data_IF_092724153419
#
_entry.id   IF_092724153419
#
_cell.length_a   1.000
_cell.length_b   1.000
_cell.length_c   1.000
_cell.angle_alpha   90.00
_cell.angle_beta   90.00
_cell.angle_gamma   90.00
#
_symmetry.space_group_name_H-M   'P 1'
#
loop_
_entity.id
_entity.type
_entity.pdbx_description
1 polymer ?
#
# COMPACT_ATOMS: atom_id res chain seq x y z
N UNK A 1 5.33 -53.44 30.39
CA UNK A 1 6.44 -53.22 31.13
C UNK A 1 7.46 -51.64 31.08
N UNK A 2 6.48 -50.80 32.40
CA UNK A 2 7.43 -49.67 32.74
C UNK A 2 8.39 -49.14 32.12
N UNK A 3 8.93 -48.39 32.30
CA UNK A 3 9.20 -47.28 32.90
C UNK A 3 9.14 -45.22 32.24
N UNK A 4 8.74 -44.75 32.90
CA UNK A 4 8.93 -43.13 32.61
C UNK A 4 9.88 -42.60 33.43
N UNK A 5 10.38 -41.53 32.66
CA UNK A 5 10.95 -40.76 33.78
C UNK A 5 11.06 -39.23 33.51
N UNK A 6 10.70 -38.22 34.54
CA UNK A 6 9.76 -36.76 34.65
C UNK A 6 11.75 -36.55 34.64
N UNK A 7 12.16 -35.12 34.14
CA UNK A 7 12.89 -33.85 34.93
C UNK A 7 11.97 -32.59 35.48
N UNK A 8 11.96 -32.57 36.52
CA UNK A 8 11.62 -31.18 37.23
C UNK A 8 12.48 -30.18 37.05
N UNK A 9 11.78 -29.01 37.23
CA UNK A 9 11.92 -27.94 37.89
C UNK A 9 13.51 -27.26 38.75
N UNK A 10 13.73 -26.36 38.32
CA UNK A 10 13.73 -25.77 39.40
C UNK A 10 14.61 -23.69 38.64
N UNK A 11 13.35 -22.79 39.52
CA UNK A 11 13.41 -21.52 39.42
C UNK A 11 15.04 -21.38 39.67
N UNK A 12 15.29 -20.09 38.86
CA UNK A 12 15.80 -18.83 40.11
C UNK A 12 15.91 -17.51 39.18
N UNK A 13 14.76 -16.86 39.68
CA UNK A 13 15.07 -15.33 39.45
C UNK A 13 16.33 -14.24 40.00
N UNK A 14 16.68 -13.67 38.95
CA UNK A 14 17.83 -12.51 39.38
C UNK A 14 17.05 -11.26 38.90
N UNK A 15 16.94 -10.75 39.75
CA UNK A 15 16.87 -9.23 39.49
C UNK A 15 18.33 -8.74 39.60
N UNK A 16 18.25 -7.80 38.56
CA UNK A 16 19.64 -7.17 38.68
C UNK A 16 19.28 -5.96 37.87
N UNK A 17 18.95 -5.04 38.90
CA UNK A 17 18.37 -3.64 38.59
C UNK A 17 19.74 -2.88 38.10
N UNK A 18 19.68 -2.88 36.96
CA UNK A 18 21.56 -2.18 35.87
C UNK A 18 20.35 -0.39 35.67
N UNK A 19 20.66 -0.08 36.15
CA UNK A 19 20.55 1.82 35.90
C UNK A 19 21.63 2.02 35.10
N UNK A 20 21.22 1.98 33.96
CA UNK A 20 22.09 2.57 32.34
C UNK A 20 21.63 4.10 32.31
N UNK A 21 22.60 4.77 33.14
CA UNK A 21 22.53 5.75 33.15
C UNK A 21 22.78 6.51 31.80
N UNK A 22 21.69 7.07 31.10
CA UNK A 22 22.10 7.69 29.73
C UNK A 22 22.31 8.74 30.18
N UNK A 23 23.50 9.21 29.81
CA UNK A 23 24.62 10.11 29.46
C UNK A 23 23.93 10.98 28.80
N UNK A 24 23.32 12.16 29.05
CA UNK A 24 22.28 12.57 28.34
C UNK A 24 23.84 13.63 27.42
N UNK A 25 23.66 13.29 25.80
CA UNK A 25 24.52 14.21 24.55
C UNK A 25 23.74 15.33 24.91
N UNK A 26 23.68 16.56 26.18
CA UNK A 26 23.64 17.68 25.60
C UNK A 26 25.04 18.00 24.70
N UNK A 27 24.17 18.43 23.76
CA UNK A 27 25.47 19.27 22.32
C UNK A 27 26.07 20.17 23.50
N UNK A 28 27.42 20.55 23.54
CA UNK A 28 28.52 21.42 24.19
C UNK A 28 28.00 22.88 23.17
N UNK A 29 26.99 23.66 24.16
CA UNK A 29 26.02 24.87 23.31
C UNK A 29 24.62 24.96 23.03
N UNK A 30 23.92 24.12 23.70
CA UNK A 30 22.83 24.67 23.90
C UNK A 30 22.50 25.59 25.20
N UNK A 31 22.41 27.10 24.49
CA UNK A 31 21.78 27.85 25.60
C UNK A 31 20.64 27.84 25.73
N UNK A 32 20.02 27.35 26.63
CA UNK A 32 18.31 27.17 26.94
C UNK A 32 17.88 28.22 27.17
N UNK A 33 17.06 29.21 26.74
CA UNK A 33 16.21 30.35 26.89
C UNK A 33 15.53 30.64 28.54
N UNK A 34 15.45 31.10 29.00
CA UNK A 34 14.76 30.82 30.41
C UNK A 34 13.52 31.55 30.14
N UNK A 35 13.07 32.33 28.73
CA UNK A 35 12.06 32.92 28.28
C UNK A 35 11.24 31.93 27.70
N UNK A 36 9.44 32.02 28.55
CA UNK A 36 8.77 31.02 27.83
C UNK A 36 7.86 31.86 27.04
N UNK A 37 7.78 31.81 25.77
CA UNK A 37 7.14 32.18 24.91
C UNK A 37 5.55 31.72 25.12
N UNK A 38 4.63 32.07 25.44
CA UNK A 38 3.32 31.76 25.79
C UNK A 38 2.60 31.85 24.27
N UNK A 39 2.83 30.77 23.64
CA UNK A 39 2.45 31.07 22.06
C UNK A 39 0.91 29.82 21.84
N UNK A 40 0.62 30.14 23.00
CA UNK A 40 -1.08 29.67 23.03
C UNK A 40 -2.05 30.58 22.61
N UNK A 41 -2.05 30.78 21.14
CA UNK A 41 -3.28 31.75 20.80
C UNK A 41 -4.67 31.00 20.77
N UNK A 42 -5.08 31.27 21.52
CA UNK A 42 -6.86 30.47 21.36
C UNK A 42 -7.63 31.42 20.41
N UNK A 43 -7.96 30.82 19.59
CA UNK A 43 -8.08 30.96 18.45
C UNK A 43 -10.21 30.64 18.37
N UNK A 44 -10.67 32.24 18.20
CA UNK A 44 -12.24 32.63 18.50
C UNK A 44 -13.08 32.23 17.11
N UNK A 45 -13.70 30.63 17.15
CA UNK A 45 -14.40 30.47 16.03
C UNK A 45 -15.56 31.47 15.76
N UNK A 46 -15.33 32.71 16.14
CA UNK A 46 -16.88 33.59 16.06
C UNK A 46 -16.21 34.67 15.20
N UNK A 47 -14.46 34.84 15.39
CA UNK A 47 -14.30 35.99 14.92
C UNK A 47 -14.56 36.78 13.70
N UNK A 48 -14.60 36.02 12.92
CA UNK A 48 -14.89 35.81 11.68
C UNK A 48 -16.65 36.73 11.49
N UNK A 49 -16.48 38.19 10.55
CA UNK A 49 -18.25 38.96 10.60
C UNK A 49 -18.79 38.19 9.48
N UNK A 50 -19.69 37.12 10.82
CA UNK A 50 -20.51 36.41 9.81
C UNK A 50 -20.90 34.77 10.61
N UNK A 51 -20.10 34.54 11.63
CA UNK A 51 -20.78 33.41 12.44
C UNK A 51 -21.55 33.25 12.94
N UNK A 52 -22.24 34.13 13.36
CA UNK A 52 -23.70 34.21 14.03
C UNK A 52 -24.84 34.70 13.31
N UNK A 53 -24.30 33.89 11.87
CA UNK A 53 -26.16 34.45 10.89
C UNK A 53 -25.72 33.10 10.48
N UNK A 54 -27.46 32.36 11.49
CA UNK A 54 -28.25 31.03 10.85
C UNK A 54 -28.71 32.08 10.08
N UNK A 55 -28.82 31.47 8.77
CA UNK A 55 -29.20 32.46 7.43
C UNK A 55 -29.43 30.82 6.74
N UNK A 56 -30.73 30.41 6.44
CA UNK A 56 -30.98 29.66 5.41
C UNK A 56 -30.80 30.00 4.33
N UNK A 57 -29.70 29.83 3.75
CA UNK A 57 -28.43 29.67 2.04
C UNK A 57 -27.54 28.48 2.28
N UNK A 58 -27.82 27.52 1.80
CA UNK A 58 -26.64 26.69 1.76
C UNK A 58 -25.15 26.97 2.08
N UNK A 59 -25.24 26.92 3.65
CA UNK A 59 -23.84 26.73 4.27
C UNK A 59 -22.89 25.95 3.42
N UNK A 60 -21.84 26.48 2.37
CA UNK A 60 -20.75 25.42 2.40
C UNK A 60 -19.89 25.38 3.70
N UNK A 61 -20.33 24.32 4.38
CA UNK A 61 -19.65 23.75 5.38
C UNK A 61 -17.76 23.68 5.26
N UNK A 62 -17.25 23.83 5.60
CA UNK A 62 -15.66 23.80 5.57
C UNK A 62 -15.81 22.40 5.54
N UNK A 63 -15.91 21.85 4.44
CA UNK A 63 -15.33 20.49 4.25
C UNK A 63 -14.67 19.07 5.21
N UNK A 64 -15.23 18.93 6.13
CA UNK A 64 -14.58 18.15 7.27
C UNK A 64 -13.30 16.98 6.36
N UNK A 65 -12.35 17.15 7.00
CA UNK A 65 -11.38 15.86 6.12
C UNK A 65 -11.96 14.73 5.95
N UNK A 66 -12.52 14.41 7.01
CA UNK A 66 -13.38 12.98 6.82
C UNK A 66 -14.42 12.82 5.72
N UNK A 67 -15.30 13.61 5.66
CA UNK A 67 -16.37 13.85 4.99
C UNK A 67 -15.80 13.93 3.06
N UNK A 68 -15.35 14.89 3.07
CA UNK A 68 -14.33 14.77 1.41
C UNK A 68 -13.36 13.21 1.29
N UNK A 69 -12.72 12.44 2.40
CA UNK A 69 -12.14 11.33 1.84
C UNK A 69 -13.30 10.77 1.74
N UNK A 70 -14.34 10.14 2.80
CA UNK A 70 -15.37 9.54 2.15
C UNK A 70 -16.53 9.74 0.98
N UNK A 71 -16.46 10.93 0.18
CA UNK A 71 -16.88 11.51 -0.78
C UNK A 71 -16.10 11.19 -1.73
N UNK A 72 -14.76 11.29 -1.39
CA UNK A 72 -13.40 10.60 -2.60
C UNK A 72 -13.79 9.53 -2.92
N UNK A 73 -13.60 8.70 -1.64
CA UNK A 73 -13.67 7.17 -1.81
C UNK A 73 -15.04 6.58 -2.75
N UNK A 74 -16.45 6.99 -2.40
CA UNK A 74 -17.81 7.03 -3.05
C UNK A 74 -17.40 7.39 -4.58
N UNK A 75 -16.96 8.29 -4.81
CA UNK A 75 -16.78 8.81 -6.24
C UNK A 75 -15.95 7.53 -7.20
N UNK A 76 -14.68 6.86 -6.36
CA UNK A 76 -13.96 6.37 -6.86
C UNK A 76 -14.56 4.65 -7.23
N UNK A 77 -15.32 4.40 -5.78
CA UNK A 77 -15.89 3.08 -6.05
C UNK A 77 -17.12 3.12 -7.43
N UNK A 78 -17.74 4.27 -7.49
CA UNK A 78 -18.88 4.27 -8.28
C UNK A 78 -18.21 4.32 -9.83
N UNK A 79 -17.33 4.46 -9.85
CA UNK A 79 -16.43 5.20 -11.15
C UNK A 79 -16.05 3.66 -11.57
N UNK A 80 -15.66 2.87 -10.68
CA UNK A 80 -14.99 1.24 -10.78
C UNK A 80 -16.11 0.61 -10.93
N UNK A 81 -17.64 0.86 -10.82
CA UNK A 81 -18.90 -0.14 -10.75
C UNK A 81 -19.24 0.40 -12.24
N UNK A 82 -18.61 1.37 -12.36
CA UNK A 82 -19.22 1.62 -14.15
C UNK A 82 -18.57 1.60 -15.20
N UNK A 83 -16.83 0.95 -14.88
CA UNK A 83 -16.18 0.70 -15.54
C UNK A 83 -16.23 -0.56 -16.34
N UNK A 84 -15.87 -1.17 -17.39
CA UNK A 84 -15.85 -2.03 -18.09
C UNK A 84 -14.59 -3.03 -17.99
N UNK A 85 -15.12 -4.47 -17.01
CA UNK A 85 -14.44 -5.15 -16.20
C UNK A 85 -14.02 -7.28 -17.19
N UNK A 86 -13.62 -8.03 -16.26
CA UNK A 86 -13.43 -8.71 -16.47
C UNK A 86 -14.90 -9.76 -16.39
N UNK A 87 -15.83 -10.45 -17.07
CA UNK A 87 -17.11 -11.48 -16.73
C UNK A 87 -17.67 -11.94 -15.68
N UNK A 88 -16.43 -11.49 -14.63
CA UNK A 88 -16.90 -11.73 -12.91
C UNK A 88 -16.77 -10.19 -12.17
N UNK A 89 -16.80 -9.33 -12.85
CA UNK A 89 -16.29 -8.04 -12.41
C UNK A 89 -15.09 -7.44 -11.54
N UNK A 90 -14.17 -8.43 -11.91
CA UNK A 90 -12.56 -8.20 -11.43
C UNK A 90 -11.78 -7.48 -12.59
N UNK A 91 -10.92 -6.97 -12.23
CA UNK A 91 -10.36 -6.43 -13.21
C UNK A 91 -9.25 -6.87 -14.09
N UNK A 92 -8.94 -6.51 -15.19
CA UNK A 92 -8.72 -6.48 -16.16
C UNK A 92 -6.90 -6.58 -16.36
N UNK A 93 -5.93 -7.14 -16.76
CA UNK A 93 -4.32 -6.87 -16.86
C UNK A 93 -4.01 -6.33 -17.97
N UNK A 94 -3.68 -5.07 -18.41
CA UNK A 94 -2.76 -4.98 -19.57
C UNK A 94 -1.39 -4.46 -19.60
N UNK A 95 -0.74 -5.39 -20.60
CA UNK A 95 0.41 -5.73 -21.04
C UNK A 95 0.78 -4.31 -21.63
N UNK A 96 2.28 -4.62 -21.96
CA UNK A 96 3.01 -3.66 -22.88
C UNK A 96 2.07 -2.68 -24.02
N UNK A 97 1.51 -3.59 -24.86
CA UNK A 97 1.11 -2.96 -25.93
C UNK A 97 0.05 -3.81 -26.26
N UNK A 98 -1.05 -4.45 -25.31
CA UNK A 98 -2.18 -5.59 -25.90
C UNK A 98 -3.13 -5.10 -25.21
N UNK A 99 -3.88 -5.85 -25.73
CA UNK A 99 -5.72 -5.57 -25.02
C UNK A 99 -5.74 -6.33 -23.69
N UNK A 100 -6.94 -5.73 -23.05
CA UNK A 100 -6.38 -6.20 -21.18
C UNK A 100 -7.26 -7.57 -21.60
N UNK A 101 -6.31 -8.84 -20.68
CA UNK A 101 -6.80 -9.54 -20.45
C UNK A 101 -7.09 -9.99 -19.36
N UNK A 102 -7.88 -11.02 -19.17
CA UNK A 102 -8.32 -11.90 -17.32
C UNK A 102 -7.60 -13.19 -17.48
N UNK A 103 -6.88 -12.97 -16.49
CA UNK A 103 -5.90 -13.97 -15.55
C UNK A 103 -5.07 -14.26 -16.79
N UNK A 104 -4.24 -13.51 -17.65
CA UNK A 104 -3.34 -14.28 -18.65
C UNK A 104 -1.72 -15.05 -18.24
N UNK A 105 -1.68 -15.80 -19.22
CA UNK A 105 -0.23 -16.62 -18.75
C UNK A 105 0.76 -16.26 -18.64
N UNK A 106 1.03 -15.35 -19.51
CA UNK A 106 2.62 -14.31 -19.79
C UNK A 106 2.21 -12.61 -19.95
N UNK A 107 3.03 -12.34 -18.94
CA UNK A 107 3.43 -10.91 -18.91
C UNK A 107 4.85 -10.44 -19.33
N UNK A 108 5.27 -9.50 -20.08
CA UNK A 108 6.20 -9.22 -20.40
C UNK A 108 6.26 -7.97 -19.18
N UNK A 109 7.60 -8.08 -18.62
CA UNK A 109 7.83 -7.15 -16.96
C UNK A 109 8.63 -5.94 -17.43
N UNK A 110 9.43 -6.22 -18.98
CA UNK A 110 10.21 -4.51 -19.74
C UNK A 110 9.65 -4.56 -20.68
N UNK A 111 8.82 -3.54 -21.25
CA UNK A 111 7.91 -3.44 -22.43
C UNK A 111 8.73 -2.82 -23.62
N UNK A 112 10.42 -2.11 -22.66
CA UNK A 112 11.14 -1.37 -23.73
C UNK A 112 12.08 -2.05 -23.94
N UNK A 113 12.71 -3.15 -23.65
CA UNK A 113 13.65 -3.96 -24.09
C UNK A 113 13.22 -5.71 -24.27
N UNK A 114 11.87 -6.02 -24.00
CA UNK A 114 11.47 -7.14 -24.02
C UNK A 114 11.95 -7.90 -23.84
N UNK A 115 13.17 -8.26 -22.62
CA UNK A 115 13.53 -8.89 -21.84
C UNK A 115 13.62 -9.97 -20.43
N UNK A 116 12.42 -9.44 -20.24
CA UNK A 116 12.19 -9.89 -19.23
C UNK A 116 10.74 -10.52 -19.04
N UNK A 117 10.11 -11.40 -18.40
CA UNK A 117 9.08 -11.69 -18.79
C UNK A 117 8.70 -12.87 -17.59
N UNK A 118 7.03 -12.60 -17.20
CA UNK A 118 6.78 -14.11 -16.56
C UNK A 118 6.17 -14.54 -17.51
N UNK A 119 6.33 -16.20 -16.73
CA UNK A 119 5.92 -16.98 -18.04
C UNK A 119 5.05 -18.34 -17.08
N UNK A 120 4.15 -19.22 -17.99
CA UNK A 120 3.29 -20.10 -17.16
C UNK A 120 2.68 -19.85 -15.93
N UNK A 121 1.88 -18.78 -16.26
CA UNK A 121 1.48 -18.09 -14.62
C UNK A 121 0.65 -18.98 -14.45
N UNK A 122 0.44 -19.07 -13.06
CA UNK A 122 -0.95 -19.91 -12.51
C UNK A 122 -1.41 -18.93 -11.32
N UNK A 123 -2.30 -18.98 -11.24
CA UNK A 123 -3.28 -18.05 -10.60
C UNK A 123 -3.77 -18.57 -9.37
N UNK A 124 -3.78 -18.12 -7.92
CA UNK A 124 -4.20 -19.15 -7.18
C UNK A 124 -5.21 -17.89 -6.28
N UNK A 125 -5.00 -16.68 -6.76
CA UNK A 125 -6.04 -15.71 -6.51
C UNK A 125 -6.36 -14.80 -7.06
N UNK A 126 -7.20 -14.37 -7.66
CA UNK A 126 -8.21 -13.06 -8.43
C UNK A 126 -8.83 -12.62 -8.08
N UNK A 127 -9.18 -11.14 -7.26
CA UNK A 127 -10.01 -10.46 -6.83
C UNK A 127 -10.06 -9.53 -7.30
N UNK A 128 -11.01 -8.50 -6.56
CA UNK A 128 -11.30 -7.05 -7.09
C UNK A 128 -10.12 -6.02 -6.46
N UNK A 129 -9.51 -6.35 -5.62
CA UNK A 129 -8.30 -5.58 -5.17
C UNK A 129 -6.76 -6.19 -5.44
N UNK A 130 -6.84 -7.39 -5.43
CA UNK A 130 -5.66 -8.40 -5.47
C UNK A 130 -5.85 -9.35 -6.71
N UNK A 131 -4.54 -9.75 -7.29
CA UNK A 131 -4.64 -10.98 -8.06
C UNK A 131 -2.97 -11.55 -7.41
N UNK A 132 -2.95 -12.91 -7.13
CA UNK A 132 -2.03 -13.63 -6.55
C UNK A 132 -1.66 -15.18 -7.45
N UNK A 133 -0.07 -15.32 -7.77
CA UNK A 133 0.32 -16.68 -8.95
C UNK A 133 1.17 -16.58 -8.13
N UNK A 134 1.70 -17.69 -9.17
CA UNK A 134 3.17 -18.45 -9.31
C UNK A 134 3.76 -18.54 -10.58
N UNK A 135 4.93 -17.78 -11.16
CA UNK A 135 5.16 -17.95 -12.65
C UNK A 135 7.07 -18.11 -12.67
N UNK A 136 7.10 -18.45 -13.90
CA UNK A 136 8.74 -18.79 -14.35
C UNK A 136 9.19 -17.66 -14.72
N UNK A 137 10.35 -16.71 -14.21
CA UNK A 137 10.44 -15.80 -14.53
C UNK A 137 11.84 -15.73 -15.50
N UNK A 138 11.46 -14.95 -16.57
CA UNK A 138 12.38 -15.37 -17.94
C UNK A 138 13.33 -13.60 -18.26
N UNK A 139 14.76 -13.22 -17.61
CA UNK A 139 15.09 -11.93 -17.32
C UNK A 139 16.25 -11.89 -18.31
N UNK A 140 16.78 -12.87 -19.41
CA UNK A 140 17.10 -12.68 -20.55
C UNK A 140 18.76 -13.25 -19.78
N UNK A 141 18.86 -13.42 -18.99
CA UNK A 141 20.41 -13.80 -18.44
C UNK A 141 21.13 -15.25 -18.21
N UNK A 142 22.00 -15.25 -18.14
CA UNK A 142 23.11 -16.66 -18.11
C UNK A 142 22.37 -17.58 -17.52
N UNK A 143 21.70 -17.16 -16.23
CA UNK A 143 20.99 -17.78 -15.60
C UNK A 143 19.62 -17.33 -15.36
N UNK A 144 19.21 -16.65 -16.36
CA UNK A 144 18.33 -15.54 -16.24
C UNK A 144 16.67 -16.53 -15.99
N UNK A 145 16.43 -17.93 -15.38
CA UNK A 145 15.16 -18.51 -15.20
C UNK A 145 14.90 -18.95 -13.84
N UNK A 146 14.25 -18.36 -12.95
CA UNK A 146 13.80 -18.44 -12.02
C UNK A 146 12.45 -18.77 -11.58
N UNK A 147 12.27 -20.17 -11.66
CA UNK A 147 10.98 -20.64 -11.61
C UNK A 147 10.11 -20.85 -9.99
N UNK A 148 9.00 -20.88 -9.71
CA UNK A 148 8.09 -20.69 -8.96
C UNK A 148 7.96 -19.36 -7.83
N UNK A 149 8.57 -18.41 -8.52
CA UNK A 149 8.63 -17.05 -8.08
C UNK A 149 7.18 -16.23 -8.26
N UNK A 150 6.40 -15.84 -7.08
CA UNK A 150 5.65 -15.07 -6.43
C UNK A 150 5.28 -13.90 -7.43
N UNK A 151 4.41 -13.71 -8.32
CA UNK A 151 3.48 -12.66 -8.83
C UNK A 151 2.11 -12.07 -8.21
N UNK A 152 2.45 -10.80 -8.10
CA UNK A 152 1.41 -10.05 -7.82
C UNK A 152 0.49 -9.20 -8.22
N UNK A 153 -0.66 -8.79 -8.69
CA UNK A 153 -1.25 -7.83 -9.67
C UNK A 153 -1.66 -7.02 -8.65
N UNK A 154 -1.90 -5.62 -8.22
CA UNK A 154 -2.64 -4.81 -7.40
C UNK A 154 -2.98 -3.59 -7.61
N UNK A 155 -3.34 -2.53 -7.21
CA UNK A 155 -3.69 -1.02 -7.23
C UNK A 155 -4.81 -1.18 -8.01
N UNK A 156 -6.29 -1.36 -7.83
CA UNK A 156 -7.28 -1.51 -9.02
C UNK A 156 -7.83 0.17 -9.88
N UNK A 157 -7.35 0.12 -10.80
CA UNK A 157 -7.77 1.56 -11.26
C UNK A 157 -8.16 1.79 -12.49
N UNK A 158 -9.38 2.53 -12.77
CA UNK A 158 -10.27 2.86 -14.28
C UNK A 158 -9.05 3.64 -14.84
N UNK A 159 -8.46 2.80 -15.94
CA UNK A 159 -8.00 3.17 -17.36
C UNK A 159 -8.69 3.29 -18.47
N UNK A 160 -8.62 4.36 -19.08
CA UNK A 160 -9.82 4.27 -20.37
C UNK A 160 -10.90 3.96 -20.29
N UNK A 161 -12.01 4.06 -18.90
CA UNK A 161 -12.94 3.56 -19.03
C UNK A 161 -12.94 2.19 -18.99
N UNK A 162 -11.64 1.48 -18.46
CA UNK A 162 -11.31 -0.05 -18.04
C UNK A 162 -10.91 -0.26 -16.58
N UNK A 163 -11.45 -1.35 -16.00
CA UNK A 163 -11.39 -1.69 -14.57
C UNK A 163 -10.01 -2.45 -14.56
N UNK A 164 -8.59 -2.09 -14.29
CA UNK A 164 -7.44 -2.61 -14.40
C UNK A 164 -6.36 -2.53 -13.80
N UNK A 165 -5.88 -3.77 -13.35
CA UNK A 165 -4.66 -3.83 -12.60
C UNK A 165 -3.05 -2.66 -13.08
N UNK A 166 -3.22 -1.84 -11.95
CA UNK A 166 -2.06 -1.14 -12.49
C UNK A 166 -0.52 -1.15 -11.83
N UNK A 167 -0.39 -1.96 -11.36
CA UNK A 167 0.89 -2.73 -10.68
C UNK A 167 1.11 -3.66 -10.56
N UNK A 168 2.24 -4.59 -10.73
CA UNK A 168 3.27 -5.82 -10.80
C UNK A 168 4.07 -5.96 -9.93
N UNK A 169 4.41 -7.06 -9.33
CA UNK A 169 5.13 -7.26 -8.27
C UNK A 169 5.70 -8.31 -8.08
N UNK A 170 7.24 -8.81 -8.55
CA UNK A 170 7.89 -10.01 -8.63
C UNK A 170 8.45 -10.19 -7.04
N UNK A 171 8.24 -11.17 -6.29
CA UNK A 171 8.58 -11.43 -5.34
C UNK A 171 8.10 -10.42 -4.22
N UNK A 172 7.15 -9.94 -4.08
CA UNK A 172 7.04 -8.67 -3.90
C UNK A 172 7.96 -7.36 -3.88
N UNK A 173 8.45 -7.25 -5.27
CA UNK A 173 9.49 -6.18 -5.57
C UNK A 173 8.54 -4.94 -6.97
N UNK A 174 7.99 -4.65 -6.70
CA UNK A 174 7.51 -3.50 -7.78
C UNK A 174 7.98 -3.64 -9.11
N UNK A 175 7.51 -4.02 -9.81
CA UNK A 175 8.39 -3.99 -11.76
C UNK A 175 7.36 -3.35 -12.54
N UNK A 176 7.66 -2.40 -12.93
CA UNK A 176 6.90 -1.02 -13.56
C UNK A 176 7.33 -1.43 -15.07
N UNK A 177 6.52 -2.31 -15.75
CA UNK A 177 6.28 -2.73 -16.69
C UNK A 177 6.32 -1.31 -17.83
N UNK A 178 5.82 -0.42 -17.47
CA UNK A 178 5.30 0.58 -18.26
C UNK A 178 6.24 1.59 -17.45
N UNK A 179 7.54 1.57 -18.10
CA UNK A 179 8.53 2.61 -17.94
C UNK A 179 8.44 3.90 -19.02
N UNK A 180 7.78 4.73 -18.69
CA UNK A 180 7.48 5.89 -19.48
C UNK A 180 8.45 6.22 -20.78
N UNK A 181 7.32 6.38 -22.09
CA UNK A 181 7.90 7.72 -22.69
C UNK A 181 6.57 8.25 -22.71
#
# INVERSE_FOLDING_TARGET
>A
MTTRTSRKVATVAFAAATALGLAACSPPNEQASEEKVDTAQSQDPDSLTGAGQVQETDSTSAANVTDANTASATTTAAERESAAAAPDGTPLYIGCNGDPVHQPVEINLNCKDNNDFALNIVWEEWSDEIAQGTTTRNNGGREGVEENVNITLTSPDVKDGQLVFSKVSIDGKDVMPQSDY
#
